data_IF_939061893077
#
_entry.id   IF_939061893077
#
_cell.length_a   1.000
_cell.length_b   1.000
_cell.length_c   1.000
_cell.angle_alpha   90.00
_cell.angle_beta   90.00
_cell.angle_gamma   90.00
#
_symmetry.space_group_name_H-M   'P 1'
#
loop_
_entity.id
_entity.type
_entity.pdbx_description
1 polymer ?
#
# COMPACT_ATOMS: atom_id res chain seq x y z
N UNK A 1 -1.84 -12.81 -19.37
CA UNK A 1 -1.38 -11.56 -18.92
C UNK A 1 -1.74 -11.42 -17.07
N UNK A 2 -2.90 -11.41 -16.95
CA UNK A 2 -3.95 -11.54 -15.13
C UNK A 2 -2.91 -12.09 -14.61
N UNK A 3 -2.86 -13.65 -14.92
CA UNK A 3 -1.81 -14.87 -13.66
C UNK A 3 -0.02 -13.96 -13.65
N UNK A 4 0.09 -13.43 -14.78
CA UNK A 4 2.00 -12.73 -14.21
C UNK A 4 1.32 -11.80 -13.19
N UNK A 5 0.24 -10.54 -13.29
CA UNK A 5 0.50 -9.46 -12.78
C UNK A 5 0.04 -10.18 -10.92
N UNK A 6 -1.07 -11.14 -11.08
CA UNK A 6 -1.41 -11.73 -10.13
C UNK A 6 -0.25 -12.45 -9.52
N UNK A 7 0.41 -13.33 -9.64
CA UNK A 7 1.61 -14.19 -9.60
C UNK A 7 2.93 -12.72 -8.80
N UNK A 8 2.71 -11.71 -8.95
CA UNK A 8 3.81 -10.62 -8.05
C UNK A 8 3.23 -10.00 -7.81
N UNK A 9 1.92 -9.28 -7.85
CA UNK A 9 1.20 -8.14 -7.06
C UNK A 9 0.97 -8.68 -5.86
N UNK A 10 -0.26 -10.14 -5.56
CA UNK A 10 -0.46 -10.60 -4.16
C UNK A 10 0.00 -10.81 -3.28
N UNK A 11 1.27 -11.46 -3.64
CA UNK A 11 2.43 -11.32 -1.90
C UNK A 11 2.95 -9.80 -2.02
N UNK A 12 3.19 -8.69 -2.92
CA UNK A 12 3.65 -7.55 -2.22
C UNK A 12 2.14 -6.61 -1.54
N UNK A 13 0.98 -7.02 -2.11
CA UNK A 13 -0.22 -6.46 -1.21
C UNK A 13 -0.76 -7.00 -0.67
N UNK A 14 -0.41 -8.48 -0.19
CA UNK A 14 -0.11 -9.10 1.50
C UNK A 14 0.55 -8.54 2.88
N UNK A 15 1.88 -8.38 2.08
CA UNK A 15 3.09 -7.82 2.96
C UNK A 15 2.90 -6.83 3.08
N UNK A 16 2.56 -5.66 2.35
CA UNK A 16 2.59 -4.12 2.88
C UNK A 16 2.29 -3.73 3.93
N UNK A 17 0.76 -4.21 3.96
CA UNK A 17 0.18 -3.91 5.18
C UNK A 17 0.99 -4.36 7.15
N UNK A 18 1.78 -5.41 6.87
CA UNK A 18 2.87 -5.84 7.87
C UNK A 18 4.01 -4.79 7.87
N UNK A 19 4.42 -4.47 6.96
CA UNK A 19 5.59 -3.87 7.02
C UNK A 19 5.62 -2.57 6.89
N UNK A 20 4.46 -1.70 6.75
CA UNK A 20 4.09 -0.46 7.26
C UNK A 20 3.97 -0.51 8.52
N UNK A 21 3.34 -1.54 9.31
CA UNK A 21 3.22 -1.14 11.01
C UNK A 21 3.94 -1.45 11.45
N UNK A 22 5.16 -2.31 11.07
CA UNK A 22 6.88 -2.31 11.99
C UNK A 22 7.39 -1.02 11.53
N UNK A 23 7.30 -0.53 9.98
CA UNK A 23 8.06 1.07 10.08
C UNK A 23 7.83 2.10 10.89
N UNK A 24 5.91 2.04 10.52
CA UNK A 24 4.90 3.19 11.66
C UNK A 24 5.79 3.02 12.99
N UNK A 25 6.00 1.89 13.57
CA UNK A 25 5.95 1.50 15.17
C UNK A 25 4.59 1.49 15.59
N UNK A 26 3.77 1.15 14.77
CA UNK A 26 2.08 1.26 15.88
C UNK A 26 1.49 0.34 14.72
N UNK A 27 0.68 -1.03 15.44
CA UNK A 27 -0.09 -1.75 14.78
C UNK A 27 -1.39 -0.96 14.43
N UNK A 28 -2.01 -0.08 14.95
CA UNK A 28 -3.18 0.77 14.37
C UNK A 28 -2.88 1.10 12.77
N UNK A 29 -1.10 1.39 12.21
CA UNK A 29 -1.31 1.47 10.80
C UNK A 29 -1.95 0.82 9.99
N UNK A 30 -1.87 0.87 8.68
CA UNK A 30 -2.37 0.07 7.61
C UNK A 30 -2.29 1.27 6.20
N UNK A 31 -1.57 -0.33 5.56
CA UNK A 31 -1.51 0.33 4.17
C UNK A 31 -1.64 -1.15 3.27
N UNK A 32 -2.62 -0.44 1.89
CA UNK A 32 -3.44 -1.39 1.30
C UNK A 32 -3.16 -0.60 -0.12
N UNK A 33 -2.64 -2.22 -0.81
CA UNK A 33 -2.86 -2.17 -2.21
C UNK A 33 -4.01 -2.89 -2.80
N UNK A 34 -4.07 -1.90 -4.12
CA UNK A 34 -5.36 -2.28 -4.79
C UNK A 34 -5.20 -1.85 -6.53
N UNK A 35 -5.62 -3.00 -7.13
CA UNK A 35 -6.06 -2.72 -8.49
C UNK A 35 -7.01 -1.41 -8.77
N UNK A 36 -6.83 -0.84 -9.81
CA UNK A 36 -7.98 0.09 -10.18
C UNK A 36 -8.81 -0.59 -10.82
N UNK A 37 -8.41 -1.25 -11.32
CA UNK A 37 -9.82 -2.40 -12.23
C UNK A 37 -9.28 -4.06 -11.73
N UNK A 38 -10.38 -4.52 -11.43
CA UNK A 38 -10.04 -5.95 -10.88
C UNK A 38 -9.82 -7.32 -12.05
N UNK A 39 -10.68 -6.25 -13.14
CA UNK A 39 -11.30 -7.77 -14.30
C UNK A 39 -9.64 -7.74 -15.28
N UNK A 40 -9.05 -6.27 -15.37
CA UNK A 40 -8.33 -6.08 -16.43
C UNK A 40 -7.00 -5.38 -15.39
N UNK A 41 -6.38 -5.87 -14.43
CA UNK A 41 -5.46 -4.99 -13.49
C UNK A 41 -4.19 -4.77 -14.18
N UNK A 42 -3.81 -5.02 -15.42
CA UNK A 42 -2.41 -4.68 -16.50
C UNK A 42 -3.02 -3.33 -17.09
N UNK A 43 -4.32 -3.01 -17.59
CA UNK A 43 -4.53 -2.00 -18.36
C UNK A 43 -4.98 -0.44 -17.38
N UNK A 44 -4.67 -0.95 -16.66
CA UNK A 44 -5.15 0.70 -15.69
C UNK A 44 -3.98 1.07 -14.35
N UNK A 45 -4.14 1.52 -13.16
CA UNK A 45 -3.07 1.91 -12.25
C UNK A 45 -3.32 1.08 -11.05
N UNK A 46 -2.81 1.10 -10.33
CA UNK A 46 -2.45 0.87 -8.60
C UNK A 46 -2.75 1.76 -7.76
N UNK A 47 -3.59 1.22 -6.94
CA UNK A 47 -4.24 2.73 -5.91
C UNK A 47 -3.34 2.03 -4.75
N UNK A 48 -2.63 3.36 -4.11
CA UNK A 48 -1.65 2.66 -2.73
C UNK A 48 -2.25 3.95 -1.59
N UNK A 49 -3.15 3.64 -0.28
CA UNK A 49 -3.49 4.11 0.64
C UNK A 49 -2.82 3.86 1.77
N UNK A 50 -2.45 4.57 2.75
CA UNK A 50 -1.97 4.42 4.32
C UNK A 50 -3.21 5.04 5.02
N UNK A 51 -2.88 4.74 6.06
CA UNK A 51 -3.75 5.32 7.44
C UNK A 51 -2.55 5.27 8.21
N UNK A 52 -2.58 6.53 8.33
CA UNK A 52 -1.10 6.82 9.81
C UNK A 52 -1.95 6.58 11.17
N UNK A 53 -1.11 6.20 12.08
CA UNK A 53 -1.54 6.00 13.46
C UNK A 53 -2.78 7.03 13.87
N UNK A 54 -3.75 6.92 14.55
CA UNK A 54 -4.58 7.79 15.56
C UNK A 54 -5.34 8.81 14.08
N UNK A 55 -5.21 8.30 13.23
CA UNK A 55 -5.83 9.38 11.86
C UNK A 55 -6.79 8.30 11.01
N UNK A 56 -7.95 9.44 11.06
CA UNK A 56 -8.99 8.28 9.66
C UNK A 56 -8.00 8.05 8.33
N UNK A 57 -8.98 7.10 7.48
CA UNK A 57 -8.46 7.36 6.38
C UNK A 57 -8.35 8.64 5.07
N UNK A 58 -7.56 8.82 4.50
CA UNK A 58 -7.11 10.10 4.12
C UNK A 58 -6.30 9.47 2.79
N UNK A 59 -6.30 10.38 1.85
CA UNK A 59 -6.10 9.83 0.57
C UNK A 59 -4.12 10.25 0.61
N UNK A 60 -2.98 9.78 -0.06
CA UNK A 60 -2.07 9.47 0.33
C UNK A 60 -1.16 11.19 0.40
N UNK A 61 -1.90 11.75 -1.06
CA UNK A 61 -1.80 13.46 -0.68
C UNK A 61 -1.58 14.34 0.09
N UNK A 62 -2.80 14.07 1.36
CA UNK A 62 -2.84 14.35 3.03
C UNK A 62 -1.59 13.83 3.76
N UNK A 63 -1.54 12.83 3.82
CA UNK A 63 0.01 12.46 4.53
C UNK A 63 1.31 13.59 4.61
N UNK A 64 1.67 13.80 6.00
CA UNK A 64 2.95 14.51 5.96
C UNK A 64 4.05 13.74 5.20
N UNK A 65 5.24 14.80 4.77
CA UNK A 65 6.12 14.66 4.10
C UNK A 65 6.78 12.96 4.99
N UNK A 66 6.83 13.10 6.08
CA UNK A 66 7.60 11.43 6.95
C UNK A 66 6.76 10.47 6.70
N UNK A 67 5.13 10.49 6.50
CA UNK A 67 4.41 9.26 6.80
C UNK A 67 4.36 8.96 5.00
N UNK A 68 4.79 9.82 4.24
CA UNK A 68 4.66 9.84 2.92
C UNK A 68 6.33 9.01 2.34
N UNK A 69 7.26 9.51 3.65
CA UNK A 69 8.51 8.85 3.34
C UNK A 69 8.65 7.49 3.58
N UNK A 70 7.49 6.97 4.96
CA UNK A 70 7.70 5.97 5.38
C UNK A 70 7.16 4.81 4.68
N UNK A 71 6.12 5.44 3.87
CA UNK A 71 4.88 4.78 2.68
C UNK A 71 5.62 4.20 1.95
N UNK A 72 6.51 4.94 0.95
CA UNK A 72 7.79 4.90 0.36
C UNK A 72 8.88 3.34 0.48
N UNK A 73 9.32 3.87 1.51
CA UNK A 73 10.13 2.71 2.11
C UNK A 73 9.41 1.39 2.58
N UNK A 74 8.08 1.42 2.77
CA UNK A 74 7.64 -0.23 3.08
C UNK A 74 6.93 -0.30 1.53
N UNK A 75 6.87 0.28 0.64
CA UNK A 75 6.58 -0.03 -0.71
C UNK A 75 8.11 -0.88 -1.32
N UNK A 76 8.93 -0.34 -1.26
CA UNK A 76 10.24 -0.31 -1.34
C UNK A 76 10.85 -1.89 -0.49
N UNK A 77 10.62 -2.60 0.59
CA UNK A 77 10.45 -3.44 1.26
C UNK A 77 9.95 -4.78 1.20
N UNK A 78 8.26 -4.53 0.24
CA UNK A 78 7.42 -5.48 0.72
C UNK A 78 7.89 -6.31 -0.76
#
# INVERSE_FOLDING_TARGET
>A
RIRRFNDVFEPISNRIDEIYKILSGNESAQAFLAPENAEEPYLEGVVYNCVAPGKRFRPMDQLSGGEKTIAALALLFA
#
